data_IF_803791367344
#
_entry.id   IF_803791367344
#
_cell.length_a   1.000
_cell.length_b   1.000
_cell.length_c   1.000
_cell.angle_alpha   90.00
_cell.angle_beta   90.00
_cell.angle_gamma   90.00
#
_symmetry.space_group_name_H-M   'P 1'
#
loop_
_entity.id
_entity.type
_entity.pdbx_description
1 polymer ?
#
# COMPACT_ATOMS: atom_id res chain seq x y z
N UNK A 1 8.14 10.22 -8.33
CA UNK A 1 7.11 9.19 -8.43
C UNK A 1 6.86 9.31 -9.98
N UNK A 2 7.91 8.98 -10.68
CA UNK A 2 7.79 9.03 -12.49
C UNK A 2 7.36 7.51 -12.73
N UNK A 3 6.19 6.66 -12.76
CA UNK A 3 5.85 5.75 -13.64
C UNK A 3 4.89 4.57 -12.64
N UNK A 4 4.34 5.89 -11.77
CA UNK A 4 3.64 5.11 -10.75
C UNK A 4 1.95 5.88 -11.39
N UNK A 5 1.35 4.66 -11.59
CA UNK A 5 -0.73 4.86 -11.48
C UNK A 5 -0.90 4.93 -9.56
N UNK A 6 -1.15 6.53 -9.00
CA UNK A 6 -1.86 6.07 -8.13
C UNK A 6 -3.50 6.76 -7.70
N UNK A 7 -3.92 6.36 -6.92
CA UNK A 7 -5.41 6.68 -6.75
C UNK A 7 -5.58 6.83 -5.15
N UNK A 8 -6.58 7.67 -4.73
CA UNK A 8 -6.16 7.83 -3.35
C UNK A 8 -7.72 8.38 -2.70
N UNK A 9 -8.13 7.69 -1.78
CA UNK A 9 -9.36 8.15 -1.12
C UNK A 9 -9.01 9.10 0.33
N UNK A 10 -7.28 8.35 0.71
CA UNK A 10 -6.86 8.94 1.42
C UNK A 10 -7.49 10.33 2.35
N UNK A 11 -8.22 10.29 3.83
CA UNK A 11 -8.41 11.99 4.05
C UNK A 11 -7.12 12.66 4.49
N UNK A 12 -7.29 13.88 4.35
CA UNK A 12 -6.28 14.53 4.96
C UNK A 12 -5.68 14.56 6.14
N UNK A 13 -6.79 14.30 7.13
CA UNK A 13 -6.39 14.17 8.70
C UNK A 13 -6.41 12.53 9.17
N UNK A 14 -5.85 12.63 10.34
CA UNK A 14 -5.63 11.06 11.01
C UNK A 14 -7.10 10.50 11.18
N UNK A 15 -7.28 9.41 11.13
CA UNK A 15 -8.36 8.52 11.69
C UNK A 15 -8.90 9.13 13.39
N UNK A 16 -9.76 9.53 13.35
CA UNK A 16 -10.43 9.90 14.60
C UNK A 16 -12.21 9.50 14.73
N UNK A 17 -12.94 9.22 15.44
CA UNK A 17 -13.99 9.14 15.36
C UNK A 17 -14.74 9.87 14.85
N UNK A 18 -14.39 11.08 14.75
CA UNK A 18 -15.50 12.03 13.74
C UNK A 18 -15.57 12.14 12.28
N UNK A 19 -14.21 11.45 11.73
CA UNK A 19 -14.25 11.16 10.57
C UNK A 19 -13.51 9.13 9.85
N UNK A 20 -14.25 9.01 11.01
CA UNK A 20 -14.19 7.05 10.60
C UNK A 20 -14.53 6.26 9.23
N UNK A 21 -15.74 6.83 9.20
CA UNK A 21 -16.45 6.90 7.64
C UNK A 21 -15.61 6.69 6.83
N UNK A 22 -15.07 8.00 6.58
CA UNK A 22 -14.51 8.30 5.61
C UNK A 22 -12.94 7.22 5.22
N UNK A 23 -12.76 6.58 6.63
CA UNK A 23 -11.47 5.83 6.33
C UNK A 23 -11.98 4.02 5.70
N UNK A 24 -13.49 3.87 5.80
CA UNK A 24 -13.92 2.78 4.70
C UNK A 24 -13.95 2.57 3.92
N UNK A 25 -13.36 3.01 3.13
CA UNK A 25 -13.05 2.92 1.42
C UNK A 25 -12.43 1.65 1.15
N UNK A 26 -13.13 0.65 0.38
CA UNK A 26 -12.62 -0.28 0.23
C UNK A 26 -11.09 -0.17 -0.36
N UNK A 27 -10.60 0.86 -1.04
CA UNK A 27 -9.46 0.47 -1.61
C UNK A 27 -9.24 2.54 -0.93
N UNK A 28 -8.55 2.38 0.07
CA UNK A 28 -8.23 4.15 1.15
C UNK A 28 -6.91 4.95 0.04
N UNK A 29 -5.99 4.07 -0.48
CA UNK A 29 -4.98 4.47 -1.70
C UNK A 29 -4.49 3.00 -1.89
N UNK A 30 -4.45 3.11 -3.54
CA UNK A 30 -3.75 2.38 -3.88
C UNK A 30 -2.95 2.63 -5.29
N UNK A 31 -2.11 1.93 -5.42
CA UNK A 31 -1.27 2.32 -6.81
C UNK A 31 -0.53 1.07 -7.96
N UNK A 32 -0.28 1.07 -9.05
CA UNK A 32 0.57 0.03 -9.81
C UNK A 32 1.85 0.73 -10.47
N UNK A 33 3.08 0.46 -10.24
CA UNK A 33 4.13 0.48 -11.38
C UNK A 33 3.29 1.35 -12.72
N UNK A 34 4.03 1.32 -13.64
CA UNK A 34 3.96 1.38 -15.03
C UNK A 34 4.13 0.39 -15.76
N UNK A 35 4.57 -0.88 -15.66
CA UNK A 35 4.69 -1.98 -15.86
C UNK A 35 3.57 -2.98 -15.64
N UNK A 36 3.01 -2.48 -14.52
CA UNK A 36 2.11 -3.13 -13.42
C UNK A 36 2.69 -4.27 -12.72
N UNK A 37 3.98 -4.52 -12.95
CA UNK A 37 4.70 -5.46 -11.98
C UNK A 37 4.79 -5.40 -10.12
N UNK A 38 4.71 -4.01 -9.52
CA UNK A 38 4.22 -3.92 -8.40
C UNK A 38 3.12 -2.77 -8.02
N UNK A 39 2.36 -3.85 -7.36
CA UNK A 39 0.90 -3.06 -6.44
C UNK A 39 1.36 -3.13 -5.42
N UNK A 40 0.31 -1.81 -4.70
CA UNK A 40 0.51 -1.36 -3.30
C UNK A 40 -1.16 -1.25 -3.36
N UNK A 41 -2.09 -1.88 -2.24
CA UNK A 41 -2.95 -1.12 -1.67
C UNK A 41 -3.72 -1.40 -0.41
N UNK A 42 -3.78 0.04 0.23
CA UNK A 42 -3.89 0.06 1.33
C UNK A 42 -5.62 0.25 2.34
N UNK A 43 -6.10 -0.12 3.10
CA UNK A 43 -7.29 -0.30 3.87
C UNK A 43 -6.88 0.25 5.57
N UNK A 44 -7.89 1.07 6.02
CA UNK A 44 -8.05 1.01 7.11
C UNK A 44 -9.10 0.05 8.18
N UNK A 45 -8.46 -0.68 8.86
CA UNK A 45 -9.05 -1.37 9.54
C UNK A 45 -9.17 -0.74 11.52
N UNK A 46 -10.58 -0.31 11.22
CA UNK A 46 -11.19 0.59 12.49
C UNK A 46 -11.35 -0.22 13.41
N UNK A 47 -11.53 -1.78 13.75
CA UNK A 47 -11.58 -2.53 14.94
C UNK A 47 -9.77 -2.81 15.87
N UNK A 48 -8.68 -2.66 14.31
CA UNK A 48 -7.73 -2.48 15.26
C UNK A 48 -7.25 -1.28 15.62
N UNK A 49 -7.55 -0.31 15.20
CA UNK A 49 -7.09 1.51 14.98
C UNK A 49 -5.24 1.42 14.24
N UNK A 50 -5.13 0.74 12.81
CA UNK A 50 -4.51 1.19 11.92
C UNK A 50 -4.38 0.46 10.97
N UNK A 51 -3.56 0.84 9.59
CA UNK A 51 -3.45 0.88 8.19
C UNK A 51 -3.07 -0.72 8.00
N UNK A 52 -3.68 -1.20 6.77
CA UNK A 52 -3.17 -2.68 6.24
C UNK A 52 -2.86 -2.03 4.79
N UNK A 53 -1.58 -2.52 5.04
CA UNK A 53 -1.01 -2.09 3.54
C UNK A 53 -0.72 -3.43 3.32
N UNK A 54 -1.25 -3.67 1.93
CA UNK A 54 -0.49 -4.87 1.03
C UNK A 54 0.65 -4.44 0.17
N UNK A 55 1.50 -4.92 -0.14
CA UNK A 55 2.78 -4.69 -1.37
C UNK A 55 2.87 -5.81 -2.10
N UNK A 56 2.55 -6.07 -3.56
CA UNK A 56 2.43 -6.60 -4.19
C UNK A 56 3.49 -6.94 -5.21
N UNK A 57 4.52 -8.29 -5.74
CA UNK A 57 4.71 -8.05 -7.24
C UNK A 57 4.00 -9.01 -7.65
N UNK A 58 3.88 -9.26 -8.77
CA UNK A 58 3.41 -9.49 -10.10
C UNK A 58 4.24 -10.49 -10.91
N UNK A 59 3.96 -11.38 -11.05
CA UNK A 59 4.75 -12.73 -11.97
C UNK A 59 4.24 -11.80 -13.02
N UNK A 60 5.48 -11.87 -14.59
CA UNK A 60 5.74 -11.33 -15.91
C UNK A 60 4.85 -12.83 -16.95
N UNK A 61 4.91 -13.75 -16.11
CA UNK A 61 4.79 -15.24 -17.09
C UNK A 61 3.34 -15.19 -17.15
N UNK A 62 2.51 -15.25 -15.92
CA UNK A 62 0.94 -15.69 -15.53
C UNK A 62 0.57 -14.50 -14.78
N UNK A 63 0.58 -13.28 -14.73
CA UNK A 63 -0.06 -12.42 -14.36
C UNK A 63 -0.44 -12.65 -12.91
N UNK A 64 -0.17 -13.78 -12.01
CA UNK A 64 -0.14 -13.86 -10.28
C UNK A 64 0.25 -13.51 -9.73
N UNK A 65 -0.03 -12.74 -8.29
CA UNK A 65 1.18 -12.51 -7.44
C UNK A 65 2.02 -13.55 -6.86
N UNK A 66 3.55 -13.24 -7.86
CA UNK A 66 4.62 -13.44 -7.13
C UNK A 66 4.42 -13.51 -5.60
N UNK A 67 4.60 -12.52 -5.14
CA UNK A 67 5.08 -12.12 -3.24
C UNK A 67 4.10 -11.20 -3.31
N UNK A 68 3.76 -11.42 -1.56
CA UNK A 68 2.78 -10.44 -1.41
C UNK A 68 3.55 -9.91 0.11
N UNK A 69 3.65 -8.98 0.76
CA UNK A 69 3.86 -8.58 2.21
C UNK A 69 2.63 -7.47 2.56
N UNK A 70 2.48 -7.77 3.86
CA UNK A 70 1.60 -6.92 5.00
C UNK A 70 2.22 -5.73 5.99
N UNK A 71 2.36 -4.97 5.76
CA UNK A 71 2.55 -3.77 6.69
C UNK A 71 1.20 -2.88 7.99
N UNK A 72 1.72 -2.57 9.02
CA UNK A 72 0.64 -2.22 9.89
C UNK A 72 0.73 -0.56 10.16
N UNK A 73 0.97 -0.02 9.30
CA UNK A 73 1.11 1.67 9.63
C UNK A 73 -0.11 1.99 10.73
N UNK A 74 0.42 2.67 11.76
CA UNK A 74 -0.22 3.45 12.45
C UNK A 74 -0.61 4.73 12.60
N UNK A 75 -0.48 5.33 11.96
CA UNK A 75 -0.30 6.54 11.09
C UNK A 75 -0.44 6.92 9.50
N UNK A 76 -1.10 7.49 9.58
CA UNK A 76 -0.80 8.45 7.94
C UNK A 76 0.22 8.79 7.22
N UNK A 77 1.33 9.07 8.30
CA UNK A 77 2.41 9.32 7.62
C UNK A 77 3.60 8.48 7.98
N UNK A 78 3.23 7.24 8.82
CA UNK A 78 3.63 6.20 8.48
C UNK A 78 3.19 5.42 6.84
N UNK A 79 2.50 5.49 6.74
CA UNK A 79 1.97 4.64 5.37
C UNK A 79 2.18 5.58 4.45
N UNK A 80 2.13 6.84 4.40
CA UNK A 80 3.03 7.76 3.21
C UNK A 80 4.39 6.91 3.28
N UNK A 81 5.09 7.25 4.55
CA UNK A 81 6.70 6.82 4.50
C UNK A 81 6.75 5.09 3.89
N UNK A 82 5.85 4.16 4.35
CA UNK A 82 6.03 2.54 3.52
C UNK A 82 5.36 3.00 1.94
N UNK A 83 4.77 3.34 1.72
CA UNK A 83 4.49 3.72 0.09
C UNK A 83 5.68 4.29 -0.61
N UNK A 84 6.01 5.49 -0.17
CA UNK A 84 7.41 6.31 -0.89
C UNK A 84 8.44 5.26 -1.09
N UNK A 85 8.53 4.78 0.17
CA UNK A 85 9.56 3.52 0.11
C UNK A 85 9.75 2.60 -1.00
N UNK A 86 8.24 1.78 -1.00
CA UNK A 86 7.83 0.90 -1.81
C UNK A 86 8.50 1.73 -3.17
N UNK A 87 7.83 2.43 -3.50
CA UNK A 87 7.61 3.24 -5.08
C UNK A 87 9.00 3.56 -5.40
N UNK A 88 9.87 3.52 -4.53
CA UNK A 88 11.03 3.89 -4.73
C UNK A 88 12.20 3.01 -5.28
N UNK A 89 11.81 1.94 -4.54
CA UNK A 89 12.77 0.61 -4.97
C UNK A 89 11.57 -0.57 -4.43
N UNK A 90 10.68 -0.85 -5.25
CA UNK A 90 9.68 -2.28 -4.99
C UNK A 90 10.96 -3.67 -5.05
N UNK A 91 11.95 -3.74 -5.53
CA UNK A 91 12.46 -5.08 -5.47
C UNK A 91 12.77 -4.90 -4.30
N UNK A 92 13.63 -4.40 -3.26
CA UNK A 92 14.47 -4.05 -2.34
C UNK A 92 12.90 -4.71 -1.22
N UNK A 93 11.72 -4.50 -1.08
CA UNK A 93 10.95 -5.37 -0.42
C UNK A 93 11.27 -6.54 -0.34
N UNK A 94 11.66 -7.51 -1.21
CA UNK A 94 11.88 -8.65 -1.24
C UNK A 94 13.33 -9.37 -1.48
N UNK A 95 13.92 -8.35 -1.88
CA UNK A 95 15.55 -8.59 -2.07
C UNK A 95 16.29 -9.71 -0.88
N UNK A 96 15.56 -9.83 0.23
CA UNK A 96 16.07 -10.80 1.66
C UNK A 96 15.89 -11.88 1.57
N UNK A 97 14.93 -12.14 0.77
CA UNK A 97 13.90 -13.24 0.81
C UNK A 97 14.74 -14.86 0.05
N UNK A 98 15.75 -14.73 -0.29
CA UNK A 98 16.46 -15.61 -1.19
C UNK A 98 18.11 -16.04 -0.53
N UNK A 99 18.30 -15.71 0.90
CA UNK A 99 18.85 -15.88 1.56
C UNK A 99 19.28 -17.10 2.54
#
# INVERSE_FOLDING_TARGET
MNGWHIRSALPDSEPNPSNLHDYLNPQLIGGASADARFVFDAVYAPERGHFVLTLMQIDDEWGFVAHESRLYPRSRAELAAHIRRFCADPAAQWAMADG
#
